data_IF_235355724010
#
_entry.id   IF_235355724010
#
_cell.length_a   1.000
_cell.length_b   1.000
_cell.length_c   1.000
_cell.angle_alpha   90.00
_cell.angle_beta   90.00
_cell.angle_gamma   90.00
#
_symmetry.space_group_name_H-M   'P 1'
#
loop_
_entity.id
_entity.type
_entity.pdbx_description
1 polymer ?
#
# COMPACT_ATOMS: atom_id res chain seq x y z
N UNK A 1 3.48 -13.26 7.77
CA UNK A 1 2.38 -14.05 6.60
C UNK A 1 1.58 -12.71 6.31
N UNK A 2 1.06 -13.11 4.50
CA UNK A 2 0.06 -12.24 4.34
C UNK A 2 -1.30 -12.35 5.15
N UNK A 3 -1.94 -11.89 5.10
CA UNK A 3 -3.66 -11.81 6.26
C UNK A 3 -4.69 -12.58 4.76
N UNK A 4 -4.79 -13.41 5.48
CA UNK A 4 -5.70 -14.08 4.62
C UNK A 4 -7.07 -13.51 4.21
N UNK A 5 -7.30 -12.36 4.81
CA UNK A 5 -8.42 -11.52 4.30
C UNK A 5 -8.57 -10.97 3.37
N UNK A 6 -7.41 -9.90 3.47
CA UNK A 6 -6.87 -8.81 2.54
C UNK A 6 -6.69 -10.38 1.09
N UNK A 7 -5.82 -10.94 1.23
CA UNK A 7 -5.64 -11.89 -0.47
C UNK A 7 -7.42 -12.61 -0.72
N UNK A 8 -8.05 -12.57 -0.34
CA UNK A 8 -9.61 -12.91 -0.22
C UNK A 8 -10.00 -11.78 -0.88
N UNK A 9 -10.06 -10.20 -0.47
CA UNK A 9 -10.14 -9.40 -1.33
C UNK A 9 -9.65 -8.85 -2.30
N UNK A 10 -8.23 -9.29 -2.83
CA UNK A 10 -7.68 -9.07 -3.85
C UNK A 10 -8.16 -9.77 -5.05
N UNK A 11 -8.57 -11.10 -4.58
CA UNK A 11 -8.84 -12.14 -5.37
C UNK A 11 -10.34 -12.09 -5.79
N UNK A 12 -11.22 -11.18 -5.22
CA UNK A 12 -12.78 -11.32 -5.34
C UNK A 12 -12.93 -10.20 -5.73
N UNK A 13 -12.23 -9.25 -6.18
CA UNK A 13 -12.31 -7.40 -6.73
C UNK A 13 -12.95 -8.40 -8.34
N UNK A 14 -13.39 -7.45 -8.97
CA UNK A 14 -14.31 -7.70 -10.33
C UNK A 14 -13.00 -6.75 -11.12
N UNK A 15 -12.18 -5.90 -10.41
CA UNK A 15 -10.89 -5.32 -11.44
C UNK A 15 -9.84 -6.91 -12.26
N UNK A 16 -9.55 -6.50 -13.37
CA UNK A 16 -8.71 -6.57 -14.24
C UNK A 16 -7.62 -6.17 -14.77
N UNK A 17 -6.65 -6.81 -15.68
CA UNK A 17 -6.11 -5.65 -16.47
C UNK A 17 -5.06 -5.67 -15.73
N UNK A 18 -4.31 -4.10 -15.53
CA UNK A 18 -3.58 -4.02 -14.78
C UNK A 18 -3.28 -3.42 -13.42
N UNK A 19 -2.43 -4.04 -12.52
CA UNK A 19 -2.96 -3.59 -11.38
C UNK A 19 -1.09 -3.45 -10.83
N UNK A 20 -1.45 -1.90 -9.86
CA UNK A 20 0.12 -1.44 -9.10
C UNK A 20 -0.23 -2.17 -7.45
N UNK A 21 1.38 -2.22 -6.89
CA UNK A 21 1.07 -2.44 -5.96
C UNK A 21 1.67 -1.64 -5.12
N UNK A 22 1.16 -0.68 -4.39
CA UNK A 22 2.04 0.76 -4.32
C UNK A 22 2.76 0.29 -2.85
N UNK A 23 3.80 0.50 -2.44
CA UNK A 23 4.59 -0.24 -1.36
C UNK A 23 4.46 -1.51 -1.10
N UNK A 24 4.85 -1.86 -2.31
CA UNK A 24 5.46 -3.53 -2.22
C UNK A 24 5.96 -4.36 -1.07
N UNK A 25 6.65 -3.87 -0.31
CA UNK A 25 7.59 -4.26 0.56
C UNK A 25 8.37 -5.38 0.32
N UNK A 26 7.91 -6.61 1.22
CA UNK A 26 8.53 -7.90 0.33
C UNK A 26 7.94 -9.08 -0.28
N UNK A 27 7.33 -8.41 -1.16
CA UNK A 27 6.26 -9.16 -2.04
C UNK A 27 5.19 -10.01 -1.07
N UNK A 28 4.54 -9.34 -0.32
CA UNK A 28 3.49 -9.69 0.43
C UNK A 28 2.22 -10.81 -0.02
N UNK A 29 2.00 -10.03 -1.08
CA UNK A 29 0.53 -9.58 -1.99
C UNK A 29 0.64 -10.08 -3.45
N UNK A 30 1.88 -10.51 -3.35
CA UNK A 30 2.35 -10.45 -5.32
C UNK A 30 1.96 -11.84 -5.89
N UNK A 31 1.76 -12.88 -5.18
CA UNK A 31 0.96 -13.98 -5.59
C UNK A 31 -0.25 -13.97 -5.86
N UNK A 32 -1.14 -13.19 -5.16
CA UNK A 32 -2.42 -12.82 -5.46
C UNK A 32 -2.61 -11.68 -6.67
N UNK A 33 -1.96 -11.01 -6.57
CA UNK A 33 -2.14 -9.80 -7.72
C UNK A 33 -1.71 -10.43 -9.20
N UNK A 34 -0.49 -11.05 -9.39
CA UNK A 34 0.12 -11.69 -10.70
C UNK A 34 -0.66 -12.89 -11.30
N UNK A 35 -1.49 -13.65 -10.04
CA UNK A 35 -2.73 -14.68 -10.43
C UNK A 35 -4.06 -14.10 -10.85
N UNK A 36 -4.44 -12.67 -10.54
CA UNK A 36 -5.24 -12.23 -10.90
C UNK A 36 -5.13 -11.12 -11.63
N UNK A 37 -4.60 -10.43 -12.01
CA UNK A 37 -4.30 -9.30 -13.03
C UNK A 37 -3.64 -9.71 -14.36
N UNK A 38 -3.77 -9.31 -15.36
CA UNK A 38 -3.00 -9.54 -16.32
C UNK A 38 -0.87 -8.68 -16.74
N UNK A 39 -1.22 -7.39 -15.79
CA UNK A 39 0.12 -7.38 -15.40
C UNK A 39 0.42 -6.36 -14.53
N UNK A 40 1.16 -6.67 -13.39
CA UNK A 40 1.35 -6.39 -12.29
C UNK A 40 3.04 -4.99 -12.07
N UNK A 41 2.69 -4.25 -12.03
CA UNK A 41 3.81 -3.17 -11.00
C UNK A 41 4.14 -3.24 -9.63
N UNK A 42 5.15 -3.36 -9.07
CA UNK A 42 5.40 -3.09 -8.04
C UNK A 42 6.54 -1.83 -7.61
N UNK A 43 5.93 -1.23 -7.12
CA UNK A 43 6.50 -0.02 -6.38
C UNK A 43 7.12 0.37 -5.32
N UNK A 44 8.22 0.74 -4.98
CA UNK A 44 8.58 1.07 -3.61
C UNK A 44 9.86 2.01 -3.82
N UNK A 45 10.45 2.30 -3.03
CA UNK A 45 11.40 3.23 -2.09
C UNK A 45 12.72 2.20 -3.22
N UNK A 46 13.87 3.25 -3.92
CA UNK A 46 14.85 2.49 -4.24
C UNK A 46 16.25 1.43 -3.12
N UNK A 47 15.85 2.33 -1.92
CA UNK A 47 16.47 1.54 -0.89
C UNK A 47 15.55 -0.11 -0.34
N UNK A 48 14.04 -0.54 -0.53
CA UNK A 48 13.57 -0.94 -0.37
C UNK A 48 13.66 -1.91 -1.23
N UNK A 49 13.64 -1.56 -2.33
CA UNK A 49 14.14 -2.34 -3.95
C UNK A 49 15.18 -3.08 -3.74
N UNK A 50 16.43 -2.36 -3.48
CA UNK A 50 18.16 -2.82 -3.99
C UNK A 50 18.14 -3.67 -2.20
N UNK A 51 17.70 -3.73 -1.44
CA UNK A 51 17.44 -3.81 -0.46
C UNK A 51 17.80 -5.60 -0.47
N UNK A 52 19.10 -6.66 -0.39
CA UNK A 52 18.97 -7.80 -0.13
C UNK A 52 18.40 -8.60 1.20
N UNK A 53 17.27 -9.13 1.07
CA UNK A 53 16.46 -9.80 2.05
C UNK A 53 15.91 -10.96 1.91
N UNK A 54 15.86 -11.61 2.70
CA UNK A 54 14.70 -13.16 2.70
C UNK A 54 13.43 -12.85 2.20
N UNK A 55 13.16 -13.08 1.41
CA UNK A 55 11.57 -13.50 0.22
C UNK A 55 10.76 -14.79 0.52
N UNK A 56 10.55 -15.25 0.52
CA UNK A 56 9.86 -16.53 0.60
C UNK A 56 10.95 -17.44 0.63
N UNK A 57 12.19 -17.60 1.54
CA UNK A 57 12.89 -18.24 2.18
C UNK A 57 14.33 -18.07 1.24
N UNK A 58 14.36 -17.19 0.35
CA UNK A 58 15.62 -16.78 -0.43
C UNK A 58 16.03 -15.76 -0.41
N UNK A 59 17.40 -15.42 0.09
CA UNK A 59 18.29 -14.36 -0.18
C UNK A 59 18.17 -13.83 -1.04
N UNK A 60 17.68 -12.84 -1.36
CA UNK A 60 17.35 -12.15 -2.88
C UNK A 60 16.93 -10.37 -2.84
N UNK A 61 17.05 -9.50 -3.76
CA UNK A 61 16.17 -8.34 -3.98
C UNK A 61 15.02 -8.45 -4.80
N UNK A 62 14.22 -7.21 -4.46
CA UNK A 62 12.81 -6.82 -5.14
C UNK A 62 13.08 -7.37 -6.54
N UNK A 63 13.58 -6.88 -7.03
CA UNK A 63 14.01 -7.24 -8.82
C UNK A 63 14.44 -8.06 -8.94
N UNK A 64 15.83 -8.73 -8.22
CA UNK A 64 15.96 -10.55 -8.91
C UNK A 64 14.60 -11.35 -8.34
N UNK A 65 13.96 -11.49 -7.34
CA UNK A 65 12.88 -11.73 -7.29
C UNK A 65 11.80 -12.21 -8.28
N UNK A 66 11.69 -10.91 -8.91
CA UNK A 66 10.59 -10.82 -9.45
C UNK A 66 10.61 -11.05 -10.63
N UNK A 67 11.39 -10.74 -11.49
CA UNK A 67 12.62 -11.16 -13.05
C UNK A 67 12.39 -12.63 -12.77
N UNK A 68 12.79 -13.58 -12.10
CA UNK A 68 12.94 -14.20 -11.57
C UNK A 68 11.84 -15.39 -11.66
N UNK A 69 10.35 -15.05 -10.96
CA UNK A 69 8.95 -15.77 -10.67
C UNK A 69 7.88 -15.14 -11.13
N UNK A 70 8.14 -14.04 -11.82
CA UNK A 70 7.09 -13.30 -12.37
C UNK A 70 6.83 -13.30 -14.10
N UNK A 71 6.48 -13.68 -14.47
CA UNK A 71 6.12 -13.23 -16.20
C UNK A 71 5.29 -12.00 -16.71
N UNK A 72 4.41 -12.10 -15.78
CA UNK A 72 3.64 -10.48 -15.88
C UNK A 72 3.84 -9.49 -15.34
N UNK A 73 5.16 -9.59 -14.62
CA UNK A 73 5.07 -8.37 -13.75
C UNK A 73 6.56 -7.32 -13.85
N UNK A 74 6.14 -6.13 -13.61
CA UNK A 74 7.16 -5.10 -13.89
C UNK A 74 7.86 -4.71 -12.30
N UNK A 75 8.63 -3.52 -11.93
CA UNK A 75 9.00 -2.69 -10.93
C UNK A 75 9.74 -1.71 -11.25
N UNK A 76 9.44 -0.16 -10.55
CA UNK A 76 9.36 1.04 -10.53
C UNK A 76 10.05 1.04 -9.37
N UNK A 77 10.50 2.35 -9.32
CA UNK A 77 11.68 2.87 -7.80
C UNK A 77 10.30 4.01 -7.73
N UNK A 78 9.84 4.27 -6.82
CA UNK A 78 9.26 5.83 -6.24
C UNK A 78 9.76 6.84 -7.05
N UNK A 79 11.14 7.06 -7.02
CA UNK A 79 11.64 8.04 -7.74
C UNK A 79 11.39 8.31 -9.23
N UNK A 80 10.77 7.36 -9.71
CA UNK A 80 10.73 6.95 -11.13
C UNK A 80 8.86 7.20 -11.33
N UNK A 81 8.02 7.31 -10.34
CA UNK A 81 6.96 7.72 -10.63
C UNK A 81 6.07 8.54 -11.64
N UNK A 82 6.81 9.48 -11.78
CA UNK A 82 6.36 10.63 -12.82
C UNK A 82 6.83 10.10 -14.46
N UNK A 83 7.47 9.02 -14.32
CA UNK A 83 7.53 7.96 -15.74
C UNK A 83 6.50 7.06 -15.98
N UNK A 84 5.48 6.61 -14.93
CA UNK A 84 4.78 5.75 -15.23
C UNK A 84 3.54 6.47 -16.02
N UNK A 85 3.38 5.53 -17.68
CA UNK A 85 2.36 6.43 -18.38
C UNK A 85 1.11 5.23 -18.07
N UNK A 86 1.45 4.16 -18.06
CA UNK A 86 0.28 3.54 -17.53
C UNK A 86 -0.64 3.72 -16.58
N UNK A 87 -1.44 3.49 -16.78
CA UNK A 87 -3.04 3.96 -15.79
C UNK A 87 -3.49 2.52 -15.10
N UNK A 88 -3.58 2.13 -13.93
CA UNK A 88 -4.14 1.24 -12.85
C UNK A 88 -5.61 0.89 -13.25
N UNK A 89 -6.24 -0.24 -13.69
CA UNK A 89 -7.13 -0.94 -13.20
C UNK A 89 -7.18 -1.00 -11.60
N UNK A 90 -6.36 -1.71 -10.98
CA UNK A 90 -6.46 -1.95 -10.04
C UNK A 90 -5.30 -1.38 -8.81
N UNK A 91 -5.40 -0.58 -7.77
CA UNK A 91 -4.22 -0.06 -7.04
C UNK A 91 -4.35 -0.62 -5.05
N UNK A 92 -3.55 -1.17 -5.02
CA UNK A 92 -3.24 -2.13 -3.50
C UNK A 92 -2.05 -1.16 -2.86
N UNK A 93 -2.41 -1.01 -1.78
CA UNK A 93 -1.77 0.33 -0.96
C UNK A 93 -1.82 -0.22 0.69
N UNK A 94 -1.25 -1.31 0.88
CA UNK A 94 -1.35 -1.93 1.85
C UNK A 94 -0.11 -1.85 3.50
N UNK A 95 -0.71 -0.66 4.14
CA UNK A 95 0.18 -0.51 5.75
C UNK A 95 1.36 0.37 5.32
N UNK A 96 0.84 0.96 3.76
CA UNK A 96 2.21 2.36 3.36
C UNK A 96 1.82 3.61 4.29
N UNK A 97 0.71 4.19 4.30
CA UNK A 97 0.16 5.20 4.97
C UNK A 97 0.69 5.46 6.68
N UNK A 98 0.14 4.33 7.22
CA UNK A 98 0.41 4.15 8.64
C UNK A 98 1.93 4.28 9.01
N UNK A 99 3.20 4.10 8.06
CA UNK A 99 4.33 3.87 7.94
C UNK A 99 4.57 5.29 7.54
N UNK A 100 4.14 6.01 7.58
CA UNK A 100 4.68 8.10 6.99
C UNK A 100 4.39 8.78 8.35
N UNK A 101 5.15 9.18 8.51
CA UNK A 101 5.46 9.99 9.86
C UNK A 101 5.13 12.38 9.56
N UNK A 102 4.44 11.91 7.79
CA UNK A 102 4.58 13.26 7.45
C UNK A 102 3.31 13.70 6.89
N UNK A 103 2.07 14.13 6.84
CA UNK A 103 0.98 14.71 6.61
C UNK A 103 1.40 14.66 5.13
N UNK A 104 2.07 15.93 4.26
CA UNK A 104 2.21 16.31 3.10
C UNK A 104 2.97 15.03 2.01
N UNK A 105 3.91 13.95 2.66
CA UNK A 105 3.92 12.75 2.00
C UNK A 105 2.60 11.87 2.20
N UNK A 106 1.38 11.90 3.17
CA UNK A 106 0.65 11.18 2.79
C UNK A 106 -0.23 11.90 1.97
N UNK A 107 -0.22 13.15 1.53
CA UNK A 107 -0.89 13.84 0.65
C UNK A 107 -0.46 13.34 -0.72
N UNK A 108 0.81 13.51 -0.66
CA UNK A 108 1.63 13.16 -2.24
C UNK A 108 1.27 11.82 -2.80
N UNK A 109 1.30 10.99 -1.86
CA UNK A 109 1.24 9.37 -1.50
C UNK A 109 -0.38 9.13 -2.36
N UNK A 110 -1.13 9.67 -1.84
CA UNK A 110 -2.63 9.59 -2.22
C UNK A 110 -2.89 10.23 -3.44
N UNK A 111 -2.01 11.43 -3.87
CA UNK A 111 -2.29 12.16 -5.07
C UNK A 111 -1.92 11.13 -5.97
N UNK A 112 -0.82 10.96 -6.33
CA UNK A 112 0.17 10.03 -6.77
C UNK A 112 -1.02 8.58 -7.20
N UNK A 113 -1.55 7.63 -5.76
CA UNK A 113 -2.71 7.17 -6.87
C UNK A 113 -3.47 7.26 -7.18
N UNK A 114 -4.07 8.38 -6.97
CA UNK A 114 -5.50 8.91 -7.95
C UNK A 114 -5.13 9.45 -9.44
N UNK A 115 -3.45 9.50 -9.51
CA UNK A 115 -3.11 10.07 -11.13
C UNK A 115 -3.15 9.00 -11.62
N UNK A 116 -2.78 7.66 -10.73
CA UNK A 116 -2.24 6.84 -11.56
C UNK A 116 -3.45 5.66 -11.97
N UNK A 117 -4.72 5.66 -11.29
CA UNK A 117 -5.82 5.11 -11.60
C UNK A 117 -6.51 5.43 -12.93
N UNK A 118 -6.72 4.38 -13.60
CA UNK A 118 -8.02 4.84 -14.44
C UNK A 118 -9.62 5.51 -13.64
N UNK A 119 -10.00 5.84 -15.09
CA UNK A 119 -11.36 6.56 -14.48
C UNK A 119 -12.14 5.68 -13.63
N UNK A 120 -11.95 4.61 -14.09
CA UNK A 120 -13.22 3.46 -13.82
C UNK A 120 -11.88 2.73 -12.58
N UNK A 121 -11.18 2.98 -12.62
CA UNK A 121 -9.79 2.12 -11.54
C UNK A 121 -10.72 2.21 -9.57
N UNK A 122 -10.16 1.16 -9.47
CA UNK A 122 -9.96 1.25 -8.00
C UNK A 122 -9.11 1.20 -7.46
N UNK A 123 -8.57 2.01 -6.04
CA UNK A 123 -7.43 1.56 -5.11
C UNK A 123 -8.06 0.74 -3.73
N UNK A 124 -7.30 -0.27 -3.41
CA UNK A 124 -7.66 -0.82 -2.08
C UNK A 124 -6.53 -0.92 -1.25
N UNK A 125 -6.73 0.70 -0.19
CA UNK A 125 -6.49 0.82 1.10
C UNK A 125 -6.65 0.29 2.02
N UNK A 126 -5.14 -0.26 2.94
CA UNK A 126 -5.44 -0.92 4.17
C UNK A 126 -4.24 -0.39 5.07
N UNK A 127 -4.97 -0.07 6.23
CA UNK A 127 -3.70 -0.28 6.84
C UNK A 127 -4.27 -0.90 8.90
N UNK A 128 -3.19 -1.52 9.09
CA UNK A 128 -3.42 -1.94 10.28
C UNK A 128 -3.60 -1.32 11.62
N UNK A 129 -4.09 -1.08 12.65
CA UNK A 129 -4.34 -0.29 13.68
C UNK A 129 -4.35 -0.50 14.48
N UNK A 130 -5.05 -1.89 14.70
CA UNK A 130 -5.82 -2.30 16.23
C UNK A 130 -5.27 -3.53 16.25
N UNK A 131 -4.30 -4.01 17.82
CA UNK A 131 -2.99 -5.02 17.28
C UNK A 131 -2.49 -5.12 19.02
N UNK A 132 -2.42 -5.93 20.12
CA UNK A 132 -1.56 -5.78 20.81
C UNK A 132 -0.18 -5.47 20.51
N UNK A 133 0.41 -6.02 19.19
CA UNK A 133 1.92 -5.19 19.12
C UNK A 133 1.86 -3.84 19.07
N UNK A 134 0.90 -3.19 18.67
CA UNK A 134 0.99 -1.54 19.01
C UNK A 134 1.18 -1.22 20.25
N UNK A 135 0.46 -1.70 21.01
CA UNK A 135 0.41 -1.57 22.07
C UNK A 135 1.59 -0.54 23.16
N UNK A 136 2.94 -1.20 22.61
CA UNK A 136 4.22 -0.73 22.97
C UNK A 136 4.42 0.42 21.99
N UNK A 137 3.80 0.92 21.65
CA UNK A 137 4.15 2.46 20.50
C UNK A 137 3.68 2.99 21.19
N UNK A 138 2.14 3.17 22.08
CA UNK A 138 1.83 3.93 22.71
C UNK A 138 2.25 4.60 23.97
N UNK A 139 3.80 4.52 24.70
CA UNK A 139 4.69 4.79 25.29
C UNK A 139 5.24 5.91 24.52
N UNK A 140 5.50 6.15 23.64
CA UNK A 140 6.32 6.95 22.14
C UNK A 140 5.43 8.45 22.28
N UNK A 141 6.05 9.57 21.86
CA UNK A 141 5.69 10.61 21.49
C UNK A 141 4.79 10.49 20.83
N UNK A 142 3.35 11.26 20.94
CA UNK A 142 2.04 11.05 20.29
C UNK A 142 2.38 11.93 19.11
N UNK A 143 2.31 11.65 17.63
CA UNK A 143 2.58 12.36 16.32
C UNK A 143 1.09 12.19 15.14
N UNK A 144 1.12 12.88 14.59
CA UNK A 144 -0.08 12.66 13.91
C UNK A 144 -1.39 11.76 14.24
N UNK A 145 -1.54 10.52 13.30
CA UNK A 145 -2.91 9.98 13.71
C UNK A 145 -1.97 8.11 14.46
N UNK A 146 -0.52 8.44 15.10
CA UNK A 146 0.02 7.69 15.98
C UNK A 146 0.87 8.24 17.10
N UNK A 147 2.04 7.70 16.32
CA UNK A 147 3.21 7.48 17.86
C UNK A 147 4.73 7.39 17.18
N UNK A 148 5.41 8.32 17.67
CA UNK A 148 7.13 7.88 17.34
C UNK A 148 7.51 7.23 18.50
N UNK A 149 7.99 5.92 18.33
CA UNK A 149 8.39 5.60 19.34
C UNK A 149 9.94 5.35 19.14
N UNK A 150 10.61 5.21 19.65
CA UNK A 150 12.56 5.47 19.82
C UNK A 150 13.04 4.38 21.05
N UNK A 151 13.97 3.61 20.39
CA UNK A 151 14.76 2.67 20.94
C UNK A 151 16.06 3.10 20.79
N UNK A 152 17.28 2.55 21.44
CA UNK A 152 18.53 2.93 21.69
C UNK A 152 19.46 2.77 20.33
N UNK A 153 18.59 2.74 19.04
CA UNK A 153 19.50 2.21 18.17
C UNK A 153 18.61 2.82 16.72
N UNK A 154 16.86 2.77 17.08
CA UNK A 154 16.12 3.26 16.02
C UNK A 154 14.78 4.04 16.70
N UNK A 155 14.08 4.95 15.67
CA UNK A 155 13.32 5.73 15.93
C UNK A 155 12.38 5.19 15.02
N UNK A 156 11.35 4.96 14.89
CA UNK A 156 9.66 4.43 14.57
C UNK A 156 8.59 5.07 14.15
N UNK A 157 7.79 5.11 13.32
CA UNK A 157 6.56 5.75 13.50
C UNK A 157 5.97 4.82 13.09
N UNK A 158 4.80 4.89 13.81
CA UNK A 158 3.35 4.06 13.15
C UNK A 158 1.93 4.66 13.71
N UNK A 159 1.33 4.76 12.55
CA UNK A 159 -0.21 5.53 12.77
C UNK A 159 -1.05 4.56 12.62
N UNK A 160 -2.02 5.11 13.39
CA UNK A 160 -2.99 3.91 14.14
C UNK A 160 -4.17 4.68 13.27
N UNK A 161 -4.37 4.06 12.01
CA UNK A 161 -5.76 4.60 10.81
C UNK A 161 -6.68 4.27 11.34
N UNK A 162 -7.50 4.13 11.60
CA UNK A 162 -8.91 3.73 11.67
C UNK A 162 -9.83 3.95 10.28
N UNK A 163 -10.88 3.74 10.23
CA UNK A 163 -11.62 3.99 8.89
C UNK A 163 -11.89 4.83 8.09
N UNK A 164 -12.71 5.87 9.56
CA UNK A 164 -12.60 6.87 9.12
C UNK A 164 -11.76 7.94 9.33
N UNK A 165 -10.85 7.91 9.74
CA UNK A 165 -9.81 8.46 9.47
C UNK A 165 -8.96 8.36 7.94
N UNK A 166 -8.72 7.39 7.82
CA UNK A 166 -8.32 7.00 6.43
C UNK A 166 -9.15 7.29 5.41
N UNK A 167 -10.76 7.52 5.40
CA UNK A 167 -11.73 7.44 4.60
C UNK A 167 -11.77 9.40 4.16
N UNK A 168 -11.43 9.99 5.67
CA UNK A 168 -11.41 11.46 5.43
C UNK A 168 -10.10 11.84 5.16
N UNK A 169 -9.23 11.25 5.47
CA UNK A 169 -7.91 11.47 4.25
C UNK A 169 -7.61 11.30 2.85
N UNK A 170 -8.34 10.21 2.19
CA UNK A 170 -9.34 10.10 0.64
C UNK A 170 -9.95 10.83 0.32
N UNK A 171 -10.64 11.50 1.23
CA UNK A 171 -11.79 12.56 0.54
C UNK A 171 -11.17 14.06 0.15
N UNK A 172 -9.98 14.24 1.84
CA UNK A 172 -9.57 15.20 1.78
C UNK A 172 -8.38 15.37 0.16
N UNK A 173 -7.91 14.50 -0.20
CA UNK A 173 -7.15 14.19 -1.56
C UNK A 173 -8.08 13.87 -3.05
N UNK A 174 -9.49 14.51 -2.54
CA UNK A 174 -10.27 14.04 -3.88
C UNK A 174 -10.35 12.62 -4.47
N UNK A 175 -9.89 11.77 -3.28
CA UNK A 175 -10.57 10.16 -4.05
C UNK A 175 -12.03 9.94 -2.84
N UNK A 176 -12.43 9.29 -4.34
CA UNK A 176 -13.99 8.97 -3.81
C UNK A 176 -14.44 7.73 -3.27
N UNK A 177 -14.37 7.57 -2.09
CA UNK A 177 -14.87 6.92 -1.20
C UNK A 177 -16.20 5.67 -1.17
N UNK A 178 -15.86 4.66 -2.17
CA UNK A 178 -16.61 3.82 -2.49
C UNK A 178 -17.08 2.75 -2.17
N UNK A 179 -15.71 2.70 -1.09
CA UNK A 179 -16.65 1.19 0.19
C UNK A 179 -15.82 1.58 1.57
N UNK A 180 -16.19 1.28 2.73
CA UNK A 180 -15.00 1.32 4.11
C UNK A 180 -15.34 0.62 5.00
N UNK A 181 -14.69 -0.51 5.29
CA UNK A 181 -14.80 -1.15 6.89
C UNK A 181 -13.73 -1.53 7.40
N UNK A 182 -13.99 -1.99 8.90
CA UNK A 182 -12.90 -3.00 9.73
C UNK A 182 -13.13 -4.02 9.46
N UNK A 183 -12.13 -5.10 9.52
CA UNK A 183 -11.76 -6.49 10.07
C UNK A 183 -10.47 -6.66 10.59
N UNK A 184 -10.66 -7.67 11.25
CA UNK A 184 -9.74 -8.25 12.25
C UNK A 184 -8.45 -6.93 12.86
N UNK A 185 -8.89 -5.36 13.27
CA UNK A 185 -7.84 -5.08 13.57
C UNK A 185 -7.00 -4.09 12.51
N UNK A 186 -7.61 -4.10 11.02
CA UNK A 186 -7.29 -3.15 10.28
C UNK A 186 -8.59 -2.52 9.62
N UNK A 187 -8.01 -1.13 8.76
CA UNK A 187 -9.08 -0.39 8.43
C UNK A 187 -8.89 -1.04 6.56
N UNK A 188 -10.05 -1.02 5.59
CA UNK A 188 -9.93 -1.04 4.54
C UNK A 188 -10.87 -0.07 4.12
N UNK A 189 -10.57 0.73 2.99
CA UNK A 189 -11.26 1.88 2.10
C UNK A 189 -10.58 1.47 0.61
N UNK A 190 -11.71 1.54 -0.24
CA UNK A 190 -11.63 1.09 -1.33
C UNK A 190 -12.23 2.42 -1.97
N UNK A 191 -11.24 2.80 -3.27
CA UNK A 191 -11.36 4.70 -3.60
C UNK A 191 -11.27 4.78 -4.99
N UNK A 192 -11.86 5.39 -6.12
CA UNK A 192 -12.39 5.70 -6.84
C UNK A 192 -11.67 7.44 -7.67
N UNK A 193 -11.67 7.62 -8.47
CA UNK A 193 -11.03 9.07 -9.13
C UNK A 193 -12.48 9.74 -8.98
N UNK A 194 -12.50 10.75 -7.92
CA UNK A 194 -14.14 11.31 -8.30
C UNK A 194 -13.76 12.37 -9.52
N UNK A 195 -15.13 11.92 -10.29
CA UNK A 195 -15.06 12.61 -11.57
C UNK A 195 -15.91 13.65 -11.82
N UNK A 196 -15.31 14.69 -11.53
CA UNK A 196 -15.79 15.95 -12.10
C UNK A 196 -16.96 15.83 -13.24
N UNK A 197 -18.39 15.54 -13.00
CA UNK A 197 -19.50 15.63 -14.04
C UNK A 197 -19.69 16.94 -14.41
#
# INVERSE_FOLDING_TARGET
MPSNYLCKQIESTNKNGNALDFGCGKLRYSEQLVNKFETVTFLDSRRQLERVQIIRGVQTTIPDYVINNYKNANIVSYANIDKITNHYDFILCANVLSAIPCESTIHKVLSAIRELLKSDGEALIVNQYKSSYFKRYESGIKHLHGYIYQNSRNAFYYGLLDVDTVSKICSDNNLEIIKSWSKAGSSYVVVGKHIHI
#
